data_IF_173342622080
#
_entry.id   IF_173342622080
#
_cell.length_a   1.000
_cell.length_b   1.000
_cell.length_c   1.000
_cell.angle_alpha   90.00
_cell.angle_beta   90.00
_cell.angle_gamma   90.00
#
_symmetry.space_group_name_H-M   'P 1'
#
loop_
_entity.id
_entity.type
_entity.pdbx_description
1 polymer ?
#
# COMPACT_ATOMS: atom_id res chain seq x y z
N UNK A 1 -29.76 -1.35 42.11
CA UNK A 1 -28.10 -0.40 41.87
C UNK A 1 -28.21 0.20 41.09
N UNK A 2 -28.53 0.78 39.94
CA UNK A 2 -29.05 1.46 38.41
C UNK A 2 -29.35 3.09 39.31
N UNK A 3 -30.21 3.10 40.50
CA UNK A 3 -30.79 4.24 41.11
C UNK A 3 -29.61 4.90 41.78
N UNK A 4 -28.53 4.60 41.85
CA UNK A 4 -27.38 5.43 42.54
C UNK A 4 -26.51 6.16 41.37
N UNK A 5 -26.47 5.53 40.17
CA UNK A 5 -26.08 6.33 39.18
C UNK A 5 -26.75 7.28 38.63
N UNK A 6 -28.00 7.37 38.68
CA UNK A 6 -29.24 8.41 38.47
C UNK A 6 -29.29 9.64 39.06
N UNK A 7 -28.51 9.32 40.30
CA UNK A 7 -28.68 10.60 41.14
C UNK A 7 -27.91 11.83 40.55
N UNK A 8 -26.90 11.59 39.68
CA UNK A 8 -26.01 13.38 39.58
C UNK A 8 -27.12 13.53 38.20
N UNK A 9 -27.54 12.73 37.34
CA UNK A 9 -28.41 12.91 36.58
C UNK A 9 -29.57 13.78 36.91
N UNK A 10 -29.66 14.12 38.17
CA UNK A 10 -31.33 14.99 38.61
C UNK A 10 -30.61 16.49 38.34
N UNK A 11 -29.67 16.77 38.52
CA UNK A 11 -29.39 18.48 38.61
C UNK A 11 -29.32 18.34 36.95
N UNK A 12 -29.72 19.62 37.01
CA UNK A 12 -30.14 19.96 35.15
C UNK A 12 -28.96 20.32 34.51
N UNK A 13 -27.94 21.08 35.14
CA UNK A 13 -26.86 21.36 34.53
C UNK A 13 -25.99 20.67 34.41
N UNK A 14 -25.56 19.26 34.97
CA UNK A 14 -25.24 18.23 34.77
C UNK A 14 -25.99 17.16 33.80
N UNK A 15 -26.83 16.96 33.72
CA UNK A 15 -27.82 16.43 32.45
C UNK A 15 -27.38 17.10 31.40
N UNK A 16 -27.63 18.30 31.12
CA UNK A 16 -27.40 18.89 30.14
C UNK A 16 -26.11 18.84 29.58
N UNK A 17 -25.33 19.49 30.81
CA UNK A 17 -23.83 18.51 30.26
C UNK A 17 -23.21 17.67 29.74
N UNK A 18 -23.95 16.50 30.50
CA UNK A 18 -23.51 15.36 29.62
C UNK A 18 -24.01 14.86 28.66
N UNK A 19 -25.49 15.18 27.89
CA UNK A 19 -26.05 15.42 27.08
C UNK A 19 -25.15 16.15 25.40
N UNK A 20 -25.10 17.32 26.07
CA UNK A 20 -24.07 18.05 25.08
C UNK A 20 -23.04 17.66 25.14
N UNK A 21 -22.01 16.90 26.13
CA UNK A 21 -20.90 16.19 25.37
C UNK A 21 -20.53 14.97 24.88
N UNK A 22 -21.96 13.93 24.95
CA UNK A 22 -22.16 12.90 23.91
C UNK A 22 -22.59 12.96 22.49
N UNK A 23 -23.46 14.45 22.62
CA UNK A 23 -23.86 15.50 21.08
C UNK A 23 -22.74 15.86 20.51
N UNK A 24 -21.19 16.40 20.86
CA UNK A 24 -20.01 17.11 20.24
C UNK A 24 -19.15 15.81 20.46
N UNK A 25 -19.21 14.65 20.78
CA UNK A 25 -18.82 13.29 20.18
C UNK A 25 -19.07 12.49 19.13
N UNK A 26 -20.50 12.43 19.12
CA UNK A 26 -20.93 11.77 18.02
C UNK A 26 -22.13 12.19 16.77
N UNK A 27 -22.61 13.78 17.45
CA UNK A 27 -22.80 14.05 16.26
C UNK A 27 -22.61 15.42 15.56
N UNK A 28 -21.79 15.65 15.70
CA UNK A 28 -20.70 16.81 15.58
C UNK A 28 -19.64 16.50 14.54
N UNK A 29 -19.32 17.39 13.64
CA UNK A 29 -18.63 17.26 12.21
C UNK A 29 -17.34 16.58 12.68
N UNK A 30 -16.52 16.47 13.72
CA UNK A 30 -15.43 16.13 14.31
C UNK A 30 -15.74 14.80 15.28
N UNK A 31 -17.01 14.40 14.71
CA UNK A 31 -17.06 13.07 15.23
C UNK A 31 -15.51 11.77 15.15
N UNK A 32 -15.88 11.22 16.20
CA UNK A 32 -14.50 9.86 16.96
C UNK A 32 -14.45 9.06 15.83
N UNK A 33 -15.55 8.39 15.32
CA UNK A 33 -15.95 7.28 14.38
C UNK A 33 -14.98 7.86 12.72
N UNK A 34 -15.09 9.45 12.79
CA UNK A 34 -14.63 9.76 11.32
C UNK A 34 -13.50 10.20 11.88
N UNK A 35 -12.74 10.27 12.82
CA UNK A 35 -11.74 10.14 13.23
C UNK A 35 -10.58 9.31 12.78
N UNK A 36 -11.25 8.02 13.05
CA UNK A 36 -10.44 7.18 13.74
C UNK A 36 -10.61 6.68 11.64
N UNK A 37 -11.68 7.15 11.18
CA UNK A 37 -11.30 6.20 9.51
C UNK A 37 -10.86 6.75 8.95
N UNK A 38 -10.15 8.61 9.50
CA UNK A 38 -9.20 9.40 8.43
C UNK A 38 -8.00 9.31 8.48
N UNK A 39 -7.50 8.75 10.45
CA UNK A 39 -6.08 7.97 10.53
C UNK A 39 -6.18 7.07 9.54
N UNK A 40 -6.92 5.59 10.02
CA UNK A 40 -6.52 4.71 9.08
C UNK A 40 -6.49 4.76 7.95
N UNK A 41 -7.42 5.69 6.46
CA UNK A 41 -7.06 6.45 5.67
C UNK A 41 -5.31 6.58 5.32
N UNK A 42 -4.93 8.10 6.33
CA UNK A 42 -3.81 8.42 6.06
C UNK A 42 -3.04 7.53 5.87
N UNK A 43 -2.92 6.29 7.22
CA UNK A 43 -1.77 5.10 7.10
C UNK A 43 -1.82 4.38 5.82
N UNK A 44 -3.05 3.58 5.24
CA UNK A 44 -3.49 3.07 4.19
C UNK A 44 -2.82 4.52 3.15
N UNK A 45 -3.02 5.35 2.72
CA UNK A 45 -2.57 6.76 1.89
C UNK A 45 -0.81 6.10 1.82
N UNK A 46 -0.48 6.85 2.75
CA UNK A 46 1.17 6.86 3.76
C UNK A 46 2.01 5.52 3.15
N UNK A 47 1.41 4.31 2.90
CA UNK A 47 1.92 2.73 2.63
C UNK A 47 1.48 2.91 1.02
N UNK A 48 0.66 3.29 0.44
CA UNK A 48 0.40 3.37 -0.79
C UNK A 48 1.70 4.11 -1.94
N UNK A 49 1.47 5.33 -0.94
CA UNK A 49 3.01 6.42 -1.94
C UNK A 49 4.28 6.02 -1.98
N UNK A 50 4.54 5.07 -0.33
CA UNK A 50 5.93 4.42 -0.25
C UNK A 50 6.06 3.58 -1.63
N UNK A 51 5.34 2.60 -1.47
CA UNK A 51 5.18 1.37 -2.54
C UNK A 51 4.83 1.79 -3.95
N UNK A 52 4.68 3.12 -4.09
CA UNK A 52 4.24 3.85 -5.81
C UNK A 52 5.84 4.75 -6.04
N UNK A 53 6.29 4.87 -4.61
CA UNK A 53 7.28 5.99 -5.28
C UNK A 53 8.79 4.25 -5.40
N UNK A 54 8.77 3.25 -4.69
CA UNK A 54 9.57 2.70 -5.17
C UNK A 54 9.41 2.02 -6.42
N UNK A 55 8.14 1.23 -6.30
CA UNK A 55 8.06 1.16 -8.18
C UNK A 55 8.04 1.68 -9.11
N UNK A 56 7.89 3.01 -8.53
CA UNK A 56 8.57 4.11 -10.02
C UNK A 56 10.50 4.16 -9.91
N UNK A 57 10.81 3.76 -8.54
CA UNK A 57 13.05 3.39 -8.99
C UNK A 57 12.47 1.90 -9.46
N UNK A 58 12.30 1.20 -9.61
CA UNK A 58 12.30 0.02 -10.13
C UNK A 58 11.94 0.40 -11.79
N UNK A 59 10.94 0.61 -11.94
CA UNK A 59 10.50 0.98 -13.44
C UNK A 59 11.41 1.67 -13.94
N UNK A 60 11.67 2.95 -13.35
CA UNK A 60 12.93 3.57 -14.09
C UNK A 60 14.42 2.91 -13.99
N UNK A 61 14.52 2.63 -13.64
CA UNK A 61 16.03 1.56 -13.82
C UNK A 61 15.67 0.40 -14.48
N UNK A 62 14.64 -0.74 -15.06
CA UNK A 62 14.14 -1.00 -15.95
C UNK A 62 13.93 -0.49 -17.30
N UNK A 63 13.46 0.64 -17.12
CA UNK A 63 13.29 1.44 -18.50
C UNK A 63 15.15 2.23 -19.16
N UNK A 64 15.56 1.67 -18.20
CA UNK A 64 17.08 2.46 -18.42
C UNK A 64 17.95 1.08 -19.02
N UNK A 65 17.53 0.37 -18.47
CA UNK A 65 17.79 -1.60 -19.19
C UNK A 65 17.62 -1.45 -20.65
N UNK A 66 16.30 -1.09 -20.95
CA UNK A 66 15.42 -1.03 -22.11
C UNK A 66 15.74 0.04 -23.10
N UNK A 67 15.76 0.86 -22.45
CA UNK A 67 15.93 2.13 -23.49
C UNK A 67 17.38 2.46 -23.51
N UNK A 68 18.00 2.75 -22.59
CA UNK A 68 19.42 3.52 -22.49
C UNK A 68 20.17 3.78 -23.90
N UNK A 69 21.15 2.04 -23.40
CA UNK A 69 22.67 1.79 -24.43
C UNK A 69 21.71 0.72 -24.96
N UNK A 70 22.38 0.30 -26.46
CA UNK A 70 22.00 -0.82 -27.55
C UNK A 70 22.95 -1.89 -26.68
N UNK A 71 23.96 -2.15 -26.02
CA UNK A 71 24.14 -2.98 -25.00
C UNK A 71 23.73 -3.63 -24.20
N UNK A 72 22.68 -2.52 -23.68
CA UNK A 72 21.69 -3.05 -22.30
C UNK A 72 20.66 -3.53 -22.97
N UNK A 73 19.93 -3.45 -24.25
CA UNK A 73 19.10 -3.44 -24.62
C UNK A 73 19.27 -5.27 -25.18
N UNK A 74 20.47 -5.06 -26.45
CA UNK A 74 20.85 -6.85 -26.19
C UNK A 74 20.83 -7.53 -24.94
N UNK A 75 21.90 -7.16 -23.83
CA UNK A 75 21.54 -8.01 -22.85
C UNK A 75 20.01 -8.41 -22.19
N UNK A 76 19.23 -6.97 -22.05
CA UNK A 76 17.69 -7.58 -21.98
C UNK A 76 17.06 -8.21 -22.28
N UNK A 77 17.30 -8.15 -23.71
CA UNK A 77 16.57 -9.35 -25.15
C UNK A 77 17.23 -10.70 -24.77
N UNK A 78 18.11 -10.80 -24.62
CA UNK A 78 19.09 -12.14 -24.10
C UNK A 78 18.71 -12.49 -22.90
N UNK A 79 18.80 -12.07 -21.99
CA UNK A 79 18.73 -12.64 -20.66
C UNK A 79 17.15 -13.30 -20.32
N UNK A 80 15.98 -11.95 -20.62
CA UNK A 80 14.33 -12.19 -20.72
C UNK A 80 13.93 -12.84 -21.22
N UNK A 81 14.12 -12.73 -22.76
CA UNK A 81 13.56 -13.21 -24.00
C UNK A 81 14.39 -14.23 -24.91
N UNK A 82 15.88 -14.59 -24.07
CA UNK A 82 16.22 -15.60 -25.00
C UNK A 82 16.44 -15.29 -26.56
N UNK A 83 16.56 -13.86 -26.92
CA UNK A 83 16.69 -13.54 -28.39
C UNK A 83 18.50 -14.17 -28.92
N UNK A 84 18.28 -14.60 -29.66
CA UNK A 84 19.31 -14.69 -30.53
C UNK A 84 19.98 -14.23 -32.15
N UNK A 85 20.85 -13.95 -32.46
CA UNK A 85 21.21 -13.06 -33.75
C UNK A 85 21.71 -14.72 -34.58
N UNK A 86 20.99 -14.42 -35.92
CA UNK A 86 20.55 -15.87 -36.97
C UNK A 86 21.89 -16.88 -37.02
N UNK A 87 23.09 -15.68 -36.84
CA UNK A 87 24.14 -16.33 -36.94
C UNK A 87 25.03 -17.33 -35.45
N UNK A 88 23.78 -17.20 -34.49
CA UNK A 88 24.37 -17.89 -33.30
C UNK A 88 22.91 -18.49 -33.03
N UNK A 89 23.53 -19.76 -32.05
CA UNK A 89 22.91 -20.73 -31.40
C UNK A 89 22.75 -21.12 -29.18
N UNK A 90 21.72 -20.77 -29.00
CA UNK A 90 21.00 -20.44 -27.90
C UNK A 90 20.83 -22.05 -26.98
N UNK A 91 21.87 -22.21 -26.14
CA UNK A 91 21.44 -23.62 -25.47
C UNK A 91 20.70 -23.27 -24.09
N UNK A 92 19.28 -23.77 -23.82
CA UNK A 92 19.20 -23.62 -22.74
C UNK A 92 19.06 -24.78 -21.76
N UNK A 93 19.79 -25.25 -20.24
CA UNK A 93 20.03 -26.10 -19.87
C UNK A 93 18.94 -26.25 -18.92
N UNK A 94 17.98 -27.50 -19.07
CA UNK A 94 16.87 -27.98 -17.99
C UNK A 94 17.13 -29.71 -17.28
N UNK A 95 16.64 -29.40 -16.36
CA UNK A 95 16.53 -30.66 -15.38
C UNK A 95 15.58 -31.70 -16.32
N UNK A 96 15.42 -32.58 -15.53
CA UNK A 96 14.78 -33.72 -15.64
C UNK A 96 12.94 -33.80 -16.08
N UNK A 97 12.41 -32.45 -15.29
CA UNK A 97 11.53 -31.38 -15.42
C UNK A 97 11.08 -30.27 -16.11
N UNK A 98 11.87 -30.44 -16.89
CA UNK A 98 11.83 -29.19 -18.29
C UNK A 98 11.92 -27.60 -17.78
N UNK A 99 12.71 -27.80 -16.49
CA UNK A 99 12.56 -26.46 -16.05
C UNK A 99 14.50 -26.00 -15.23
N UNK A 100 14.44 -24.64 -16.31
CA UNK A 100 15.69 -24.00 -16.11
C UNK A 100 16.75 -24.50 -14.83
N UNK A 101 17.57 -24.88 -15.02
CA UNK A 101 18.51 -25.18 -14.06
C UNK A 101 19.10 -23.80 -13.28
N UNK A 102 19.61 -23.30 -14.10
CA UNK A 102 20.06 -21.75 -13.43
C UNK A 102 18.82 -20.68 -13.70
N UNK A 103 18.66 -19.55 -12.57
CA UNK A 103 17.83 -18.72 -12.33
C UNK A 103 18.40 -17.72 -12.26
#
# INVERSE_FOLDING_TARGET
MLSRFLRPLRNFYLATGLVLLVWMLFFDANDLPSQVRNWWKLRELEKDAVYFQDKIRDVQNQRQEVLGNDRLREKYARERYLMKKPTEDVFVIVDENNEPIEK
#
